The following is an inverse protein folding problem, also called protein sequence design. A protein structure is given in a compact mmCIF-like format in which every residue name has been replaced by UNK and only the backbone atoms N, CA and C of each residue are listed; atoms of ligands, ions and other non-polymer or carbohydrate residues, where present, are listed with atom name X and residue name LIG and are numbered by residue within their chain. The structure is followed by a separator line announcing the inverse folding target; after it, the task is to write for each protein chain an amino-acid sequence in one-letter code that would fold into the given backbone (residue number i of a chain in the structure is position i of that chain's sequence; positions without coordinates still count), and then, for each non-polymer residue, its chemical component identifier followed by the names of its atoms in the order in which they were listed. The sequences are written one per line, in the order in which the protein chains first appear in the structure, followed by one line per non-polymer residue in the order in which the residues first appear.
data_IF_628936726015
#
_entry.id   IF_628936726015
#
_cell.length_a   1.000
_cell.length_b   1.000
_cell.length_c   1.000
_cell.angle_alpha   90.00
_cell.angle_beta   90.00
_cell.angle_gamma   90.00
#
_symmetry.space_group_name_H-M   'P 1'
#
loop_
_entity.id
_entity.type
_entity.pdbx_description
1 polymer ?
#
# COMPACT_ATOMS: atom_id res chain seq x y z
N UNK A 1 32.28 14.58 -5.00
CA UNK A 1 31.51 13.37 -4.95
C UNK A 1 29.84 13.74 -5.20
N UNK A 2 29.19 13.32 -6.16
CA UNK A 2 28.11 13.93 -6.23
C UNK A 2 26.83 13.13 -5.62
N UNK A 3 26.43 13.81 -4.79
CA UNK A 3 25.68 13.09 -3.84
C UNK A 3 24.30 12.75 -4.72
N UNK A 4 24.25 11.39 -4.79
CA UNK A 4 22.68 11.36 -5.26
C UNK A 4 21.82 12.12 -4.85
N UNK A 5 21.47 12.39 -6.53
CA UNK A 5 19.82 13.37 -5.62
C UNK A 5 18.67 12.00 -5.78
N UNK A 6 18.14 12.02 -4.83
CA UNK A 6 16.57 11.49 -4.48
C UNK A 6 16.04 11.93 -4.97
N UNK A 7 14.99 11.34 -5.59
CA UNK A 7 13.63 11.33 -5.94
C UNK A 7 12.90 12.12 -5.24
N UNK A 8 12.00 13.35 -5.15
CA UNK A 8 12.26 14.49 -3.70
C UNK A 8 10.29 13.48 -3.76
N UNK A 9 9.29 12.82 -4.54
CA UNK A 9 8.92 12.11 -3.75
C UNK A 9 8.83 10.83 -2.92
N UNK A 10 10.12 9.86 -3.03
CA UNK A 10 10.40 9.04 -2.71
C UNK A 10 10.81 9.35 -0.96
N UNK A 11 11.36 10.34 -0.85
CA UNK A 11 12.49 11.32 0.50
C UNK A 11 10.54 11.72 1.03
N UNK A 12 10.11 12.11 0.31
CA UNK A 12 8.27 12.57 1.04
C UNK A 12 7.82 11.40 1.37
N UNK A 13 7.68 10.12 0.94
CA UNK A 13 7.51 9.05 1.35
C UNK A 13 8.11 8.63 2.84
N UNK A 14 9.10 8.86 3.12
CA UNK A 14 10.13 8.45 3.60
C UNK A 14 9.63 9.45 5.09
N UNK A 15 9.31 10.17 5.05
CA UNK A 15 8.81 11.50 6.07
C UNK A 15 7.09 11.28 6.55
N UNK A 16 6.32 10.45 5.69
CA UNK A 16 5.07 10.25 5.98
C UNK A 16 5.19 9.21 6.41
N UNK A 17 6.04 7.67 6.19
CA UNK A 17 6.31 6.69 6.33
C UNK A 17 6.71 6.73 8.05
N UNK A 18 7.85 7.08 8.44
CA UNK A 18 8.28 7.08 9.53
C UNK A 18 8.15 8.03 10.53
N UNK A 19 7.58 9.55 9.93
CA UNK A 19 7.14 10.43 11.08
C UNK A 19 5.95 10.50 11.47
N UNK A 20 5.04 10.48 10.57
CA UNK A 20 3.56 10.80 10.09
C UNK A 20 2.61 9.69 10.35
N UNK A 21 3.31 8.22 9.87
CA UNK A 21 2.09 6.84 10.43
C UNK A 21 1.12 7.20 9.09
N UNK A 22 1.45 7.83 7.99
CA UNK A 22 0.31 8.15 6.97
C UNK A 22 0.82 7.13 5.81
N UNK A 23 -0.16 6.63 6.13
CA UNK A 23 0.60 5.03 5.27
C UNK A 23 -0.83 5.68 3.43
N UNK A 24 -1.95 6.37 4.34
CA UNK A 24 -2.58 6.78 3.01
C UNK A 24 -2.12 7.79 1.88
N UNK A 25 -1.05 8.63 2.65
CA UNK A 25 -0.56 9.62 2.25
C UNK A 25 0.90 8.83 1.30
N UNK A 26 1.17 7.89 2.39
CA UNK A 26 2.60 6.81 1.57
C UNK A 26 2.35 6.43 0.25
N UNK A 27 0.65 6.12 -0.31
CA UNK A 27 0.13 5.56 -1.31
C UNK A 27 0.54 6.44 -2.38
N UNK A 28 0.26 7.74 -2.09
CA UNK A 28 -0.36 8.47 -3.13
C UNK A 28 0.53 9.25 -3.61
N UNK A 29 2.17 9.59 -2.84
CA UNK A 29 2.63 10.17 -3.32
C UNK A 29 4.07 8.72 -4.32
N UNK A 30 3.90 7.79 -3.58
CA UNK A 30 4.41 6.73 -4.24
C UNK A 30 4.11 5.98 -5.40
N UNK A 31 2.80 6.27 -5.59
CA UNK A 31 2.15 5.64 -6.69
C UNK A 31 2.31 6.86 -8.02
N UNK A 32 2.17 8.43 -7.44
CA UNK A 32 3.25 8.89 -8.72
C UNK A 32 4.26 8.78 -9.49
N UNK A 33 5.23 8.79 -8.34
CA UNK A 33 6.73 8.33 -8.22
C UNK A 33 6.92 6.77 -9.52
N UNK A 34 5.91 5.87 -8.60
CA UNK A 34 5.65 4.24 -9.45
C UNK A 34 5.47 4.61 -10.59
N UNK A 35 4.45 5.09 -11.25
CA UNK A 35 3.91 6.05 -12.43
C UNK A 35 5.04 6.42 -13.48
N UNK A 36 5.81 7.26 -12.49
CA UNK A 36 6.65 8.48 -13.34
C UNK A 36 8.22 7.52 -13.44
N UNK A 37 8.08 6.09 -12.85
CA UNK A 37 9.70 5.21 -12.96
C UNK A 37 9.15 3.99 -14.04
N UNK A 38 8.16 4.58 -14.68
CA UNK A 38 8.31 3.31 -15.79
C UNK A 38 7.75 1.41 -15.09
N UNK A 39 6.89 2.12 -13.58
CA UNK A 39 6.67 0.88 -13.44
C UNK A 39 7.72 -0.07 -12.18
N UNK A 40 8.74 0.71 -12.00
CA UNK A 40 9.52 0.10 -11.13
C UNK A 40 9.14 -0.57 -9.86
N UNK A 41 9.60 -2.35 -9.80
CA UNK A 41 8.87 -3.11 -8.93
C UNK A 41 9.09 -2.66 -7.69
N UNK A 42 10.39 -2.04 -7.69
CA UNK A 42 10.93 -1.64 -5.82
C UNK A 42 9.90 -1.03 -5.09
N UNK A 43 9.78 -0.25 -6.20
CA UNK A 43 8.57 1.70 -5.80
C UNK A 43 7.14 0.77 -5.35
N UNK A 44 6.75 -0.21 -5.89
CA UNK A 44 5.82 -0.84 -6.07
C UNK A 44 5.84 -1.61 -4.87
N UNK A 45 6.89 -2.23 -4.42
CA UNK A 45 6.59 -2.85 -3.12
C UNK A 45 6.29 -2.07 -2.07
N UNK A 46 7.91 -1.20 -2.16
CA UNK A 46 7.31 -0.46 -0.86
C UNK A 46 6.02 0.59 -0.47
N UNK A 47 5.28 0.79 -1.73
CA UNK A 47 4.03 1.19 -1.58
C UNK A 47 2.88 -0.24 -1.29
N UNK A 48 3.16 -1.20 -1.39
CA UNK A 48 2.22 -2.23 -0.80
C UNK A 48 2.38 -2.51 0.41
N UNK A 49 3.87 -2.18 1.04
CA UNK A 49 4.11 -2.36 2.54
C UNK A 49 2.99 -1.15 2.71
N UNK A 50 2.98 0.01 2.76
CA UNK A 50 2.53 1.15 3.20
C UNK A 50 0.63 0.84 3.14
N UNK A 51 -0.20 0.07 2.19
CA UNK A 51 -1.04 0.38 1.88
C UNK A 51 -1.40 -1.30 2.81
N UNK A 52 -0.46 -2.42 3.12
CA UNK A 52 -0.99 -3.28 3.80
C UNK A 52 -1.04 -3.21 5.27
N UNK A 53 -0.26 -1.81 5.79
CA UNK A 53 -0.05 -1.63 7.29
C UNK A 53 -1.51 -0.81 7.43
N UNK A 54 -1.65 0.40 6.20
CA UNK A 54 -3.00 0.39 6.35
C UNK A 54 -3.96 -0.19 5.96
N UNK A 55 -4.39 -1.16 5.69
CA UNK A 55 -5.75 -2.00 5.95
C UNK A 55 -5.11 -2.94 7.61
N UNK A 56 -3.89 -3.41 7.38
CA UNK A 56 -3.88 -4.12 9.08
C UNK A 56 -4.25 -3.44 10.36
N UNK A 57 -3.93 -2.07 10.37
CA UNK A 57 -4.55 -0.79 11.13
C UNK A 57 -5.87 -0.17 10.67
N UNK A 58 -6.71 -0.60 10.26
CA UNK A 58 -8.05 -0.66 10.37
C UNK A 58 -8.73 -1.99 9.96
N UNK A 59 -8.15 -2.73 10.76
CA UNK A 59 -8.80 -4.21 11.36
C UNK A 59 -8.98 -4.97 9.77
N UNK A 60 -8.67 -4.48 8.71
CA UNK A 60 -8.81 -5.71 6.92
C UNK A 60 -7.60 -6.51 7.34
N UNK A 61 -7.74 -7.60 7.68
CA UNK A 61 -6.64 -7.98 8.25
C UNK A 61 -5.87 -8.85 6.81
N UNK A 62 -7.27 -9.42 6.02
CA UNK A 62 -6.98 -10.20 4.59
C UNK A 62 -6.55 -9.20 3.77
N UNK A 63 -6.87 -8.09 3.60
CA UNK A 63 -6.46 -6.77 2.62
C UNK A 63 -4.98 -6.69 2.59
N UNK A 64 -4.57 -6.33 4.21
CA UNK A 64 -2.86 -6.04 5.06
C UNK A 64 -2.49 -7.22 4.65
N UNK A 65 -2.68 -8.56 4.89
CA UNK A 65 -2.11 -9.89 4.39
C UNK A 65 -1.67 -9.72 2.87
N UNK A 66 -2.77 -9.51 1.77
CA UNK A 66 -2.49 -10.08 0.50
C UNK A 66 -1.27 -8.69 0.03
N UNK A 67 -1.51 -7.39 0.90
CA UNK A 67 -0.59 -6.65 -0.08
C UNK A 67 0.68 -6.69 0.90
N UNK A 68 0.86 -6.97 1.63
CA UNK A 68 2.29 -7.53 2.75
C UNK A 68 2.89 -8.52 2.09
N UNK A 69 2.46 -9.64 1.74
CA UNK A 69 2.35 -11.07 1.25
C UNK A 69 3.24 -9.98 -0.54
N UNK A 70 2.26 -9.62 -1.25
CA UNK A 70 2.69 -9.82 -2.61
C UNK A 70 4.04 -8.17 -2.34
N UNK A 71 4.14 -7.34 -1.17
CA UNK A 71 5.53 -6.52 -1.18
C UNK A 71 6.47 -7.42 -0.96
N UNK A 72 6.52 -8.23 0.13
CA UNK A 72 7.17 -9.33 0.60
C UNK A 72 7.84 -9.97 -0.63
N UNK A 73 7.07 -10.72 -1.69
CA UNK A 73 7.67 -11.09 -2.96
C UNK A 73 8.47 -9.88 -4.24
N UNK A 74 7.80 -9.49 -3.77
CA UNK A 74 8.56 -8.37 -4.81
C UNK A 74 10.10 -7.35 -4.42
N UNK A 75 10.31 -7.85 -2.90
CA UNK A 75 10.96 -6.59 -2.36
C UNK A 75 12.27 -7.96 -2.12
N UNK A 76 12.08 -9.42 -1.74
CA UNK A 76 12.98 -10.48 -1.16
C UNK A 76 14.13 -10.19 -2.28
N UNK A 77 13.90 -9.65 -3.84
CA UNK A 77 15.59 -10.11 -4.75
C UNK A 77 16.14 -9.01 -4.81
N UNK A 78 15.60 -7.93 -4.21
CA UNK A 78 16.23 -6.73 -3.95
C UNK A 78 17.69 -6.70 -3.17
N UNK A 79 18.50 -5.71 -3.38
CA UNK A 79 19.25 -5.48 -2.70
C UNK A 79 19.48 -5.05 -1.41
N UNK A 80 20.01 -5.97 -0.33
CA UNK A 80 19.78 -5.27 1.00
C UNK A 80 19.56 -4.21 1.42
N UNK A 81 20.51 -3.09 0.54
CA UNK A 81 20.76 -1.47 0.70
C UNK A 81 20.07 -0.92 -0.34
N UNK A 82 18.86 -1.61 -1.02
CA UNK A 82 18.71 -0.99 -2.29
C UNK A 82 17.73 0.98 -1.73
N UNK A 83 18.18 1.75 -2.66
CA UNK A 83 17.30 3.31 -2.30
C UNK A 83 17.73 3.56 -0.86
N UNK A 84 18.72 3.45 -0.65
CA UNK A 84 19.69 3.66 0.74
C UNK A 84 18.81 3.20 2.06
N UNK A 85 17.89 2.16 1.99
CA UNK A 85 17.09 1.97 3.01
C UNK A 85 18.03 0.36 3.81
N UNK A 86 17.61 0.18 5.03
CA UNK A 86 17.88 -1.71 5.38
C UNK A 86 16.51 -2.30 4.47
N UNK A 87 16.68 -2.81 3.88
CA UNK A 87 15.72 -3.39 2.88
C UNK A 87 15.59 -4.77 3.47
N UNK A 88 16.86 -5.35 3.74
CA UNK A 88 16.65 -6.52 4.49
C UNK A 88 15.23 -6.61 5.50
N UNK A 89 16.25 -5.79 6.34
CA UNK A 89 15.41 -5.85 7.53
C UNK A 89 13.69 -4.94 7.35
N UNK A 90 12.95 -4.56 6.33
CA UNK A 90 11.95 -4.18 6.12
C UNK A 90 11.19 -5.23 5.68
N UNK A 91 12.16 -5.95 4.62
CA UNK A 91 11.11 -7.07 4.14
C UNK A 91 10.93 -8.40 4.98
N UNK A 92 11.79 -8.19 6.34
CA UNK A 92 11.52 -9.34 7.07
C UNK A 92 10.54 -9.31 8.13
N UNK A 93 10.48 -7.97 8.82
CA UNK A 93 9.35 -7.11 9.43
C UNK A 93 8.18 -6.94 8.77
N UNK A 94 7.84 -6.81 7.68
CA UNK A 94 6.59 -7.03 6.66
C UNK A 94 6.36 -8.98 6.33
N UNK A 95 7.48 -9.49 6.36
CA UNK A 95 7.07 -10.98 6.22
C UNK A 95 6.41 -11.34 7.55
N UNK A 96 6.50 -10.81 8.66
CA UNK A 96 6.73 -11.30 9.90
C UNK A 96 5.17 -10.58 10.19
N UNK A 97 4.85 -9.67 9.75
CA UNK A 97 3.48 -9.09 9.49
C UNK A 97 2.22 -9.76 8.91
N UNK A 98 3.15 -10.39 7.75
CA UNK A 98 2.35 -10.90 6.37
C UNK A 98 1.71 -12.29 7.38
N UNK A 99 2.82 -13.10 7.88
CA UNK A 99 2.30 -14.20 8.69
C UNK A 99 1.30 -14.39 10.22
N UNK A 100 1.50 -13.02 10.73
CA UNK A 100 0.90 -12.60 11.44
C UNK A 100 -0.71 -12.83 11.23
N UNK A 101 -0.97 -11.92 9.77
CA UNK A 101 -2.39 -11.95 9.46
C UNK A 101 -3.12 -12.72 9.04
N UNK A 102 -1.76 -13.76 8.42
CA UNK A 102 -2.47 -14.71 7.19
C UNK A 102 -3.14 -15.74 8.46
N UNK A 103 -2.68 -16.05 9.64
CA UNK A 103 -2.95 -16.92 10.84
C UNK A 103 -4.06 -16.06 10.87
N UNK A 104 -4.48 -15.01 11.83
CA UNK A 104 -5.62 -14.09 11.46
C UNK A 104 -6.69 -14.65 10.47
N UNK A 105 -6.25 -14.55 9.35
CA UNK A 105 -7.26 -14.75 8.20
C UNK A 105 -7.83 -16.16 8.02
N UNK A 106 -7.26 -17.02 8.47
CA UNK A 106 -7.30 -18.48 8.48
C UNK A 106 -8.00 -18.92 9.50
N UNK A 107 -7.85 -18.44 10.24
CA UNK A 107 -8.40 -18.92 12.35
C UNK A 107 -10.01 -18.57 11.91
N UNK A 108 -10.75 -17.19 11.19
CA UNK A 108 -11.68 -16.83 11.23
C UNK A 108 -12.90 -17.26 10.88
N UNK A 109 -12.53 -18.94 10.67
CA UNK A 109 -13.40 -19.73 10.15
C UNK A 109 -13.49 -20.69 11.34
N UNK A 110 -13.09 -20.67 12.32
CA UNK A 110 -13.14 -21.60 13.66
C UNK A 110 -13.47 -21.03 14.75
N UNK A 111 -14.19 -21.53 15.68
CA UNK A 111 -14.98 -21.52 17.15
C UNK A 111 -14.28 -21.09 18.37
N UNK A 112 -12.62 -20.81 18.08
CA UNK A 112 -11.81 -20.37 18.89
C UNK A 112 -11.68 -19.01 19.12
N UNK A 113 -11.97 -17.95 19.79
CA UNK A 113 -11.81 -16.52 19.78
C UNK A 113 -10.35 -16.32 20.64
N UNK A 114 -9.71 -16.62 19.46
CA UNK A 114 -7.62 -16.34 19.66
C UNK A 114 -7.66 -14.43 19.65
N UNK A 115 -6.69 -13.83 20.25
CA UNK A 115 -7.17 -12.66 20.58
C UNK A 115 -6.43 -11.82 18.91
N UNK A 116 -7.18 -10.71 18.65
CA UNK A 116 -7.20 -10.39 17.23
C UNK A 116 -5.26 -9.72 17.18
N UNK A 117 -4.42 -10.12 15.97
CA UNK A 117 -3.38 -9.44 15.55
C UNK A 117 -2.68 -8.40 16.05
N UNK A 118 -1.46 -8.36 16.72
CA UNK A 118 -1.69 -6.98 17.70
C UNK A 118 -0.69 -5.94 16.02
N UNK A 119 -1.36 -5.07 16.22
CA UNK A 119 -0.96 -4.08 15.15
C UNK A 119 0.34 -3.32 15.82
N UNK A 120 1.35 -2.84 15.06
CA UNK A 120 2.30 -2.31 15.15
C UNK A 120 3.34 -1.54 13.99
N UNK A 121 3.60 -0.23 14.11
CA UNK A 121 4.32 0.55 13.15
C UNK A 121 5.49 -0.18 12.77
N UNK A 122 5.85 -0.04 11.43
CA UNK A 122 7.13 -0.43 11.05
C UNK A 122 7.95 0.76 10.55
N UNK A 123 9.24 0.81 10.63
CA UNK A 123 10.30 1.95 10.26
C UNK A 123 11.21 1.89 9.50
N UNK A 124 10.74 2.59 8.61
CA UNK A 124 11.93 2.38 7.36
C UNK A 124 13.86 2.88 8.45
N UNK A 125 14.37 2.04 8.02
CA UNK A 125 15.88 2.32 8.48
C UNK A 125 16.48 2.93 7.75
N UNK A 126 16.94 3.97 7.36
CA UNK A 126 18.24 4.70 6.08
C UNK A 126 19.30 4.47 6.93
N UNK A 127 19.67 3.76 5.92
CA UNK A 127 21.24 3.55 6.23
C UNK A 127 22.40 4.49 5.20
N UNK A 128 21.79 5.12 4.34
CA UNK A 128 22.79 5.91 3.26
C UNK A 128 23.07 7.23 3.94
N UNK A 129 23.86 8.07 4.19
CA UNK A 129 24.02 9.02 4.60
C UNK A 129 23.44 10.28 3.85
N UNK A 130 23.68 10.15 2.82
CA UNK A 130 23.30 11.35 1.60
C UNK A 130 21.68 11.26 1.55
N UNK A 131 20.79 9.98 2.22
CA UNK A 131 19.57 9.92 2.08
C UNK A 131 19.02 10.59 3.36
N UNK A 132 19.86 10.20 4.37
CA UNK A 132 19.53 11.04 5.64
C UNK A 132 19.04 12.15 5.62
N UNK A 133 20.56 13.01 5.04
CA UNK A 133 20.43 14.34 4.76
C UNK A 133 19.19 15.09 4.33
N UNK A 134 18.86 14.51 3.39
CA UNK A 134 17.38 14.80 2.26
C UNK A 134 16.26 14.58 2.95
N UNK A 135 16.37 13.86 4.11
CA UNK A 135 15.18 13.48 4.58
C UNK A 135 15.01 14.17 5.68
N UNK A 136 16.30 14.67 6.42
CA UNK A 136 16.26 16.06 7.63
C UNK A 136 16.00 17.00 7.15
N UNK A 137 16.09 17.24 5.89
CA UNK A 137 15.74 18.55 5.40
C UNK A 137 14.64 18.74 4.68
N UNK A 138 14.17 17.86 4.53
CA UNK A 138 12.69 17.62 4.14
C UNK A 138 11.57 17.60 5.07
N UNK A 139 11.94 16.99 6.76
CA UNK A 139 11.23 17.53 7.43
C UNK A 139 10.75 18.68 8.01
N UNK A 140 11.30 20.06 7.29
CA UNK A 140 11.20 20.94 7.93
C UNK A 140 10.17 21.65 6.55
N UNK A 141 10.22 21.46 5.77
CA UNK A 141 9.31 21.55 4.65
C UNK A 141 8.17 20.70 4.29
N UNK A 142 7.90 19.39 4.75
CA UNK A 142 7.06 18.38 4.13
C UNK A 142 5.75 18.66 5.54
N UNK A 143 4.47 19.43 5.24
CA UNK A 143 3.95 19.54 6.20
C UNK A 143 3.78 18.60 7.06
N UNK A 144 3.43 18.47 8.22
CA UNK A 144 2.80 17.33 9.50
C UNK A 144 1.67 17.09 9.29
N UNK A 145 1.25 15.42 9.01
CA UNK A 145 0.05 15.15 8.75
C UNK A 145 -0.13 13.96 9.96
N UNK A 146 -1.59 14.33 10.03
CA UNK A 146 -2.04 13.47 11.47
C UNK A 146 -3.38 12.44 10.68
N UNK A 147 -3.35 11.07 10.49
CA UNK A 147 -3.77 9.94 9.55
C UNK A 147 -5.11 9.94 10.31
N UNK A 148 -5.88 9.99 11.52
CA UNK A 148 -6.87 10.11 12.38
C UNK A 148 -7.60 11.24 11.95
N UNK A 149 -7.01 12.71 11.69
CA UNK A 149 -7.89 13.80 11.78
C UNK A 149 -8.01 13.72 10.53
N UNK A 150 -7.57 13.99 9.29
CA UNK A 150 -7.87 13.67 8.16
C UNK A 150 -8.59 12.88 6.84
N UNK A 151 -9.54 12.78 7.01
CA UNK A 151 -10.46 12.10 5.92
C UNK A 151 -9.66 11.92 4.87
N UNK A 152 -9.81 11.19 4.16
CA UNK A 152 -9.02 10.99 3.03
C UNK A 152 -8.66 12.13 1.62
N UNK A 153 -8.14 12.46 1.66
CA UNK A 153 -8.19 13.87 0.65
C UNK A 153 -8.33 12.96 -0.71
N UNK A 154 -9.25 12.26 -1.31
CA UNK A 154 -9.25 11.72 -2.66
C UNK A 154 -8.88 12.87 -3.38
N UNK A 155 -8.02 12.25 -3.96
CA UNK A 155 -7.62 13.36 -5.31
C UNK A 155 -8.32 13.11 -6.62
N UNK A 156 -8.03 14.21 -7.06
CA UNK A 156 -9.33 14.16 -8.30
C UNK A 156 -9.12 12.92 -9.32
N UNK A 157 -7.59 12.22 -9.53
CA UNK A 157 -7.76 11.08 -9.74
C UNK A 157 -8.31 9.93 -9.56
N UNK A 158 -8.35 9.68 -7.58
CA UNK A 158 -8.76 8.48 -7.42
C UNK A 158 -10.95 8.64 -7.20
N UNK A 159 -10.80 10.21 -7.67
CA UNK A 159 -12.85 10.43 -8.03
C UNK A 159 -12.62 9.49 -8.91
N UNK A 160 -11.61 10.11 -10.39
CA UNK A 160 -12.05 9.52 -11.37
C UNK A 160 -11.99 8.06 -11.88
N UNK A 161 -11.10 7.40 -10.88
CA UNK A 161 -10.86 6.04 -10.86
C UNK A 161 -11.96 4.91 -10.42
N UNK A 162 -12.37 5.47 -9.50
CA UNK A 162 -13.68 5.20 -8.48
C UNK A 162 -15.13 5.00 -9.51
N UNK A 163 -15.08 6.29 -10.15
CA UNK A 163 -16.21 6.75 -11.47
C UNK A 163 -15.83 5.29 -12.38
N UNK A 164 -15.03 5.64 -12.98
CA UNK A 164 -14.60 4.73 -13.86
C UNK A 164 -15.07 2.71 -13.55
N UNK A 165 -14.99 2.76 -12.23
CA UNK A 165 -14.88 1.54 -11.82
C UNK A 165 -16.27 1.08 -11.09
N UNK A 166 -16.59 2.26 -11.15
CA UNK A 166 -18.60 2.16 -10.94
C UNK A 166 -19.53 1.87 -11.83
N UNK A 167 -18.75 2.34 -13.37
CA UNK A 167 -19.50 2.38 -14.20
C UNK A 167 -19.15 1.45 -14.90
N UNK A 168 -18.00 0.63 -14.69
CA UNK A 168 -17.42 -0.87 -15.26
C UNK A 168 -18.36 -1.51 -14.56
N UNK A 169 -19.24 -1.53 -13.11
CA UNK A 169 -19.68 -2.16 -12.45
C UNK A 169 -21.22 -2.45 -12.92
N UNK A 170 -21.60 -1.33 -13.39
CA UNK A 170 -22.80 -0.95 -13.83
C UNK A 170 -22.99 -1.33 -15.33
N UNK A 171 -22.15 -1.34 -16.26
CA UNK A 171 -21.81 -1.84 -17.64
C UNK A 171 -22.61 -3.70 -17.73
N UNK A 172 -21.62 -3.93 -16.64
CA UNK A 172 -21.26 -5.98 -16.25
C UNK A 172 -23.09 -6.24 -15.83
N UNK A 173 -23.73 -5.70 -14.69
CA UNK A 173 -25.03 -5.62 -14.35
C UNK A 173 -25.81 -5.56 -15.09
N UNK A 174 -25.85 -4.62 -16.09
CA UNK A 174 -26.60 -4.53 -17.63
C UNK A 174 -26.89 -5.02 -18.37
N UNK A 175 -25.26 -6.12 -18.80
CA UNK A 175 -24.83 -7.52 -19.44
C UNK A 175 -25.31 -8.32 -19.23
N UNK A 176 -25.09 -8.26 -17.74
CA UNK A 176 -25.73 -9.82 -17.10
C UNK A 176 -27.46 -9.61 -17.67
N UNK A 177 -28.13 -8.75 -16.86
CA UNK A 177 -29.50 -8.42 -16.62
C UNK A 177 -30.14 -8.63 -18.63
N UNK A 178 -29.56 -8.26 -19.38
CA UNK A 178 -29.54 -8.55 -21.12
C UNK A 178 -29.85 -10.00 -21.29
N UNK A 179 -28.60 -10.62 -20.23
CA UNK A 179 -28.76 -12.32 -21.15
C UNK A 179 -29.81 -13.12 -20.23
N UNK A 180 -30.42 -12.58 -19.29
CA UNK A 180 -30.83 -13.57 -18.38
C UNK A 180 -32.61 -13.22 -19.19
N UNK A 181 -32.73 -12.02 -19.65
CA UNK A 181 -33.90 -11.42 -20.39
C UNK A 181 -33.61 -12.04 -21.50
N UNK A 182 -33.07 -12.78 -22.59
CA UNK A 182 -32.84 -13.31 -24.03
C UNK A 182 -33.25 -15.09 -23.76
N UNK A 183 -33.02 -15.20 -22.40
CA UNK A 183 -33.14 -16.75 -22.19
C UNK A 183 -34.46 -17.45 -21.69
N UNK A 184 -35.43 -16.31 -21.47
CA UNK A 184 -36.71 -16.20 -20.86
C UNK A 184 -37.84 -16.52 -21.83
N UNK A 185 -37.15 -15.98 -23.29
CA UNK A 185 -37.80 -15.36 -24.38
C UNK A 185 -37.75 -17.04 -25.69
N UNK A 186 -36.99 -18.13 -24.87
CA UNK A 186 -36.88 -18.82 -26.20
C UNK A 186 -37.52 -20.21 -25.41
N UNK A 187 -38.36 -20.03 -24.41
CA UNK A 187 -38.97 -21.53 -24.01
C UNK A 187 -40.40 -21.24 -23.90
N UNK A 188 -41.12 -20.10 -24.99
CA UNK A 188 -42.65 -20.20 -24.95
C UNK A 188 -43.06 -21.62 -26.03
N UNK A 189 -43.55 -22.30 -25.88
CA UNK A 189 -44.37 -23.15 -26.88
C UNK A 189 -45.05 -22.83 -27.89
#
# INVERSE_FOLDING_TARGET
MVNPSYEPLYVTYLVYFNRDRDYFECHEVLEELWLKLDRDPVYKGLLQIAVGLYHFRNGNYRGGYMMLDSAVHRLEHAASHALGINMAKLVDEARACARQLAEAVMEGSGELQRQPPVYRDLTIEIVEPGLRQAVEKALSSVPVNIPQQRGPRRGEKHEQRQQALEASIRRRQAAGSLRSATVETKDAP
#
